data_IF_266585335968
#
_entry.id   IF_266585335968
#
_cell.length_a   1.000
_cell.length_b   1.000
_cell.length_c   1.000
_cell.angle_alpha   90.00
_cell.angle_beta   90.00
_cell.angle_gamma   90.00
#
_symmetry.space_group_name_H-M   'P 1'
#
loop_
_entity.id
_entity.type
_entity.pdbx_description
1 polymer ?
#
# COMPACT_ATOMS: atom_id res chain seq x y z
N UNK A 1 7.97 -3.83 21.25
CA UNK A 1 6.27 -3.70 21.40
C UNK A 1 5.68 -3.23 19.89
N UNK A 2 5.77 -1.89 19.43
CA UNK A 2 5.28 -0.63 18.98
C UNK A 2 5.27 -1.61 17.30
N UNK A 3 6.35 -2.19 17.16
CA UNK A 3 7.27 -2.45 15.70
C UNK A 3 5.84 -3.99 15.41
N UNK A 4 5.76 -4.84 16.50
CA UNK A 4 5.13 -6.24 15.88
C UNK A 4 3.68 -6.21 16.25
N UNK A 5 3.36 -4.79 16.94
CA UNK A 5 1.61 -4.65 16.70
C UNK A 5 1.73 -4.19 14.92
N UNK A 6 2.10 -3.11 14.86
CA UNK A 6 2.16 -1.98 13.33
C UNK A 6 2.06 -3.67 12.66
N UNK A 7 3.03 -4.36 12.21
CA UNK A 7 2.94 -5.48 11.35
C UNK A 7 1.71 -6.53 11.49
N UNK A 8 1.39 -6.50 12.78
CA UNK A 8 0.54 -7.74 12.58
C UNK A 8 -0.90 -6.89 12.37
N UNK A 9 -1.16 -5.72 13.00
CA UNK A 9 -2.66 -4.80 12.42
C UNK A 9 -1.95 -4.57 10.56
N UNK A 10 -1.17 -4.24 9.99
CA UNK A 10 -0.63 -4.14 8.59
C UNK A 10 -1.34 -5.21 8.10
N UNK A 11 -0.89 -6.45 8.33
CA UNK A 11 -0.67 -8.22 7.58
C UNK A 11 -2.28 -8.29 8.13
N UNK A 12 -2.86 -8.35 8.76
CA UNK A 12 -4.47 -8.21 9.36
C UNK A 12 -5.21 -7.59 8.05
N UNK A 13 -5.44 -6.07 8.10
CA UNK A 13 -5.69 -5.23 6.85
C UNK A 13 -5.06 -5.91 5.64
N UNK A 14 -3.69 -6.20 5.22
CA UNK A 14 -3.76 -6.83 3.83
C UNK A 14 -4.24 -7.83 3.60
N UNK A 15 -4.73 -8.56 4.54
CA UNK A 15 -5.21 -10.30 4.44
C UNK A 15 -6.61 -9.80 4.21
N UNK A 16 -7.78 -8.55 4.66
CA UNK A 16 -8.91 -8.82 4.86
C UNK A 16 -9.19 -7.84 3.46
N UNK A 17 -7.85 -7.31 3.16
CA UNK A 17 -8.29 -6.60 2.01
C UNK A 17 -8.09 -7.16 0.31
N UNK A 18 -7.46 -8.48 0.56
CA UNK A 18 -7.14 -9.46 0.26
C UNK A 18 -8.25 -9.94 -0.49
N UNK A 19 -8.93 -10.95 0.20
CA UNK A 19 -10.27 -11.13 1.12
C UNK A 19 -11.04 -11.08 0.05
N UNK A 20 -11.59 -8.89 0.14
CA UNK A 20 -12.27 -8.61 -0.22
C UNK A 20 -11.91 -8.81 -1.71
N UNK A 21 -11.16 -7.90 -2.38
CA UNK A 21 -10.86 -8.22 -4.14
C UNK A 21 -10.95 -10.15 -4.56
N UNK A 22 -10.90 -11.12 -3.63
CA UNK A 22 -11.08 -12.34 -4.43
C UNK A 22 -12.57 -13.07 -4.38
N UNK A 23 -13.06 -11.97 -3.27
CA UNK A 23 -14.20 -12.37 -2.95
C UNK A 23 -15.49 -12.55 -4.54
N UNK A 24 -15.64 -13.66 -4.95
CA UNK A 24 -16.72 -14.00 -6.13
C UNK A 24 -18.45 -14.46 -5.34
N UNK A 25 -18.05 -14.61 -4.32
CA UNK A 25 -19.53 -14.55 -4.09
C UNK A 25 -20.35 -13.78 -3.40
N UNK A 26 -19.45 -12.44 -2.91
CA UNK A 26 -20.12 -11.32 -2.65
C UNK A 26 -20.10 -11.35 -0.61
N UNK A 27 -20.44 -12.56 -0.04
CA UNK A 27 -20.32 -13.09 1.30
C UNK A 27 -19.48 -12.03 2.16
N UNK A 28 -18.05 -12.07 1.63
CA UNK A 28 -16.94 -11.30 2.57
C UNK A 28 -17.05 -9.85 1.66
N UNK A 29 -17.85 -9.33 0.98
CA UNK A 29 -18.27 -8.60 0.72
C UNK A 29 -19.10 -7.47 1.99
N UNK A 30 -19.89 -7.93 1.87
CA UNK A 30 -20.78 -7.87 3.18
C UNK A 30 -20.40 -7.52 4.49
N UNK A 31 -19.49 -8.66 4.70
CA UNK A 31 -19.01 -8.50 5.95
C UNK A 31 -17.84 -7.50 5.77
N UNK A 32 -16.89 -7.22 4.99
CA UNK A 32 -15.75 -6.77 4.92
C UNK A 32 -15.70 -5.43 3.83
N UNK A 33 -16.81 -4.71 3.53
CA UNK A 33 -16.79 -4.11 2.35
C UNK A 33 -16.93 -2.75 3.16
N UNK A 34 -16.82 -2.47 4.55
CA UNK A 34 -16.25 -1.19 5.35
C UNK A 34 -15.13 -0.80 5.20
N UNK A 35 -14.12 -2.13 4.84
CA UNK A 35 -12.31 -2.02 4.50
C UNK A 35 -12.11 -1.23 3.42
N UNK A 36 -13.35 -0.89 2.36
CA UNK A 36 -12.99 -0.50 1.06
C UNK A 36 -13.47 0.89 1.50
N UNK A 37 -14.35 1.18 2.22
CA UNK A 37 -14.79 2.66 2.68
C UNK A 37 -14.00 3.83 3.27
N UNK A 38 -12.86 2.94 4.34
CA UNK A 38 -11.75 3.80 5.08
C UNK A 38 -10.46 3.61 4.13
N UNK A 39 -10.60 3.59 3.06
CA UNK A 39 -9.54 3.71 2.09
C UNK A 39 -9.47 5.06 1.48
N UNK A 40 -8.63 5.71 1.50
CA UNK A 40 -8.40 7.17 0.86
C UNK A 40 -9.47 7.90 0.09
N UNK A 41 -8.96 6.85 -1.34
CA UNK A 41 -9.40 7.40 -2.34
C UNK A 41 -10.95 7.39 -2.45
N UNK A 42 -11.38 6.01 -2.10
CA UNK A 42 -13.11 5.46 -2.15
C UNK A 42 -13.48 6.03 -1.25
N UNK A 43 -13.09 6.73 -0.05
CA UNK A 43 -13.75 7.88 0.96
C UNK A 43 -13.54 9.06 0.14
N UNK A 44 -12.65 9.54 -0.05
CA UNK A 44 -12.55 10.98 -0.87
C UNK A 44 -13.85 10.91 -2.64
N UNK A 45 -14.27 9.80 -3.01
CA UNK A 45 -14.87 9.36 -4.34
C UNK A 45 -16.89 9.30 -3.65
N UNK A 46 -16.74 8.78 -2.11
CA UNK A 46 -18.15 8.93 -1.94
C UNK A 46 -18.65 10.18 -1.20
N UNK A 47 -17.53 11.15 -1.52
CA UNK A 47 -17.83 12.17 -0.57
C UNK A 47 -18.16 12.13 1.16
N UNK A 48 -17.25 10.94 1.68
CA UNK A 48 -16.99 10.81 2.91
C UNK A 48 -16.28 11.31 3.70
N UNK A 49 -16.64 12.94 4.29
CA UNK A 49 -15.68 13.56 4.95
C UNK A 49 -15.32 13.24 6.27
N UNK A 50 -16.43 12.24 6.96
CA UNK A 50 -16.03 11.89 8.02
C UNK A 50 -14.81 10.95 8.43
N UNK A 51 -14.41 10.23 7.48
CA UNK A 51 -13.80 9.50 6.97
C UNK A 51 -12.57 10.42 6.59
N UNK A 52 -12.58 10.97 5.46
CA UNK A 52 -11.43 11.69 5.24
C UNK A 52 -10.81 12.87 6.47
N UNK A 53 -11.61 13.34 7.16
CA UNK A 53 -10.82 14.23 8.36
C UNK A 53 -9.87 13.20 9.52
N UNK A 54 -10.87 12.50 9.80
CA UNK A 54 -10.09 11.27 10.83
C UNK A 54 -8.78 10.74 9.97
N UNK A 55 -8.76 10.22 9.03
CA UNK A 55 -7.56 10.09 8.13
C UNK A 55 -6.58 11.17 8.31
N UNK A 56 -6.56 12.55 8.13
CA UNK A 56 -5.95 13.90 7.85
C UNK A 56 -5.74 13.74 9.64
N UNK A 57 -6.48 13.96 10.58
CA UNK A 57 -6.51 14.08 12.02
C UNK A 57 -5.33 13.09 12.48
N UNK A 58 -5.78 11.36 12.05
CA UNK A 58 -4.44 10.45 12.09
C UNK A 58 -3.39 10.70 11.66
N UNK A 59 -2.87 11.28 10.51
CA UNK A 59 -1.68 11.76 10.24
C UNK A 59 -1.07 12.82 10.71
N UNK A 60 -1.93 13.98 11.67
CA UNK A 60 -1.86 15.37 12.53
C UNK A 60 -0.83 14.51 13.67
N UNK A 61 -1.57 13.21 14.11
CA UNK A 61 -1.19 12.74 15.44
C UNK A 61 -0.06 11.66 15.48
N UNK A 62 -0.06 10.73 14.27
CA UNK A 62 0.39 10.01 13.78
C UNK A 62 1.60 9.59 12.64
N UNK A 63 1.49 10.77 12.39
CA UNK A 63 2.54 10.61 10.99
C UNK A 63 1.67 9.65 9.78
N UNK A 64 2.75 9.37 8.92
CA UNK A 64 1.84 8.63 7.63
C UNK A 64 1.34 6.87 8.20
N UNK A 65 0.72 7.03 9.24
CA UNK A 65 0.08 5.60 9.57
C UNK A 65 -0.46 4.67 9.12
N UNK A 66 -1.47 5.47 8.08
CA UNK A 66 -2.23 5.07 7.15
C UNK A 66 -1.72 3.99 5.99
N UNK A 67 -0.18 4.73 5.76
CA UNK A 67 0.34 4.08 4.61
C UNK A 67 1.08 2.61 5.12
N UNK A 68 1.60 2.35 6.12
CA UNK A 68 1.68 1.79 6.94
C UNK A 68 1.18 0.34 7.33
N UNK A 69 -0.05 0.77 7.96
CA UNK A 69 -0.94 -0.62 8.59
C UNK A 69 -2.47 -0.49 7.67
N UNK A 70 -3.26 0.60 7.00
CA UNK A 70 -4.41 0.50 6.02
C UNK A 70 -4.50 -0.16 4.80
N UNK A 71 -3.27 1.37 4.55
CA UNK A 71 -3.08 0.82 2.81
C UNK A 71 -2.63 -0.22 2.32
N UNK A 72 -3.03 -1.26 1.71
CA UNK A 72 -2.42 -2.40 1.17
C UNK A 72 -1.52 -2.74 0.54
N UNK A 73 -1.70 -1.01 -0.41
CA UNK A 73 0.00 -1.54 -1.55
C UNK A 73 0.80 -1.24 -0.55
N UNK A 74 0.83 -0.15 0.38
CA UNK A 74 1.95 0.14 1.39
C UNK A 74 2.21 -1.09 2.07
N UNK A 75 1.62 -1.67 2.52
CA UNK A 75 1.89 -3.35 3.77
C UNK A 75 2.42 -4.12 2.51
N UNK A 76 2.00 -4.46 0.97
CA UNK A 76 2.67 -4.91 -0.02
C UNK A 76 4.12 -4.81 0.05
N UNK A 77 4.30 -3.69 -0.17
CA UNK A 77 5.67 -2.96 -0.41
C UNK A 77 6.42 -3.18 0.58
N UNK A 78 6.05 -3.48 1.75
CA UNK A 78 6.89 -3.64 3.31
C UNK A 78 7.23 -4.99 2.99
N UNK A 79 6.72 -6.39 2.45
CA UNK A 79 6.52 -7.35 2.76
C UNK A 79 7.56 -7.58 1.19
N UNK A 80 7.04 -7.46 0.26
CA UNK A 80 8.36 -7.42 -1.15
C UNK A 80 9.46 -6.62 -0.52
N UNK A 81 9.62 -5.70 0.32
CA UNK A 81 11.02 -4.94 0.66
C UNK A 81 12.22 -5.83 1.63
N UNK A 82 11.08 -6.42 2.46
CA UNK A 82 11.53 -7.25 3.42
C UNK A 82 11.96 -8.89 2.59
N UNK A 83 11.49 -9.27 1.81
CA UNK A 83 11.64 -10.52 0.42
C UNK A 83 13.06 -10.31 0.02
N UNK A 84 12.91 -8.74 -0.61
CA UNK A 84 14.53 -8.28 -0.97
C UNK A 84 15.45 -8.38 -0.54
N UNK A 85 15.07 -8.00 -0.07
CA UNK A 85 16.46 -7.44 1.42
C UNK A 85 17.06 -8.78 1.90
N UNK A 86 16.38 -9.84 2.01
CA UNK A 86 16.99 -10.96 2.49
C UNK A 86 17.97 -12.02 1.37
N UNK A 87 17.82 -11.47 0.37
CA UNK A 87 18.72 -12.18 -0.67
C UNK A 87 19.83 -11.24 -0.97
N UNK A 88 19.69 -9.67 -1.01
CA UNK A 88 20.30 -9.21 -1.42
C UNK A 88 21.54 -8.26 -0.34
N UNK A 89 20.98 -8.84 1.15
CA UNK A 89 21.83 -7.52 2.34
C UNK A 89 22.15 -6.11 1.99
N UNK A 90 21.75 -5.59 1.10
CA UNK A 90 21.85 -4.52 0.21
C UNK A 90 21.27 -3.07 1.39
N UNK A 91 21.92 -2.36 2.30
CA UNK A 91 21.41 -1.64 2.86
C UNK A 91 20.93 -0.22 2.29
N UNK A 92 19.83 0.19 2.70
CA UNK A 92 19.18 1.80 2.42
C UNK A 92 20.25 2.90 2.25
N UNK A 93 20.05 3.50 1.38
CA UNK A 93 20.57 4.69 1.48
C UNK A 93 20.13 5.73 1.68
N UNK A 94 20.38 7.06 2.01
CA UNK A 94 19.28 8.08 1.92
C UNK A 94 19.44 8.87 0.77
N UNK A 95 18.22 9.08 0.07
CA UNK A 95 18.12 10.09 -1.14
C UNK A 95 17.30 11.23 -1.15
N UNK A 96 17.71 12.18 -1.66
CA UNK A 96 17.10 13.61 -1.73
C UNK A 96 15.62 13.57 -2.47
N UNK A 97 14.64 14.18 -1.71
CA UNK A 97 13.09 13.84 -2.05
C UNK A 97 13.14 14.80 -3.26
N UNK A 98 12.57 13.86 -4.76
CA UNK A 98 12.15 13.84 -5.79
C UNK A 98 10.78 15.39 -5.86
N UNK A 99 11.01 16.09 -5.25
CA UNK A 99 9.50 17.01 -4.62
C UNK A 99 8.93 17.50 -5.96
N UNK A 100 9.58 17.42 -7.22
CA UNK A 100 9.01 17.99 -8.32
C UNK A 100 8.64 16.80 -9.40
N UNK A 101 8.78 15.30 -8.96
CA UNK A 101 8.10 14.95 -9.60
C UNK A 101 7.08 13.84 -8.84
N UNK A 102 6.87 14.65 -7.24
CA UNK A 102 5.90 14.27 -6.67
C UNK A 102 4.38 15.07 -6.86
N UNK A 103 5.02 16.36 -6.44
CA UNK A 103 3.92 17.07 -7.03
C UNK A 103 3.51 17.61 -8.33
N UNK A 104 4.37 17.07 -9.10
CA UNK A 104 3.37 16.74 -10.73
C UNK A 104 2.89 15.85 -10.62
N UNK A 105 3.17 14.46 -10.20
CA UNK A 105 2.18 13.31 -10.62
C UNK A 105 0.58 13.70 -9.49
N UNK A 106 1.11 14.46 -8.72
CA UNK A 106 -0.12 15.20 -7.33
C UNK A 106 -0.97 16.03 -8.70
N UNK A 107 -0.61 17.03 -9.25
CA UNK A 107 -1.09 18.12 -10.24
C UNK A 107 -1.95 17.06 -11.10
N UNK A 108 -1.32 16.17 -11.96
CA UNK A 108 -1.62 15.18 -12.82
C UNK A 108 -2.62 14.22 -12.23
N UNK A 109 -2.44 13.98 -11.16
CA UNK A 109 -3.74 12.86 -10.21
C UNK A 109 -5.05 13.76 -9.95
N UNK A 110 -5.01 15.36 -9.79
CA UNK A 110 -6.07 16.29 -9.14
C UNK A 110 -6.47 16.37 -10.79
N UNK A 111 -5.93 16.46 -12.03
CA UNK A 111 -6.31 17.22 -13.17
C UNK A 111 -7.33 16.45 -13.78
N UNK A 112 -6.26 15.01 -13.66
CA UNK A 112 -7.10 14.02 -13.94
C UNK A 112 -8.68 13.52 -13.39
N UNK A 113 -8.91 13.95 -12.21
CA UNK A 113 -10.14 13.85 -11.24
C UNK A 113 -11.17 15.18 -11.97
N UNK A 114 -10.55 15.92 -11.85
CA UNK A 114 -11.46 17.44 -12.45
C UNK A 114 -12.21 16.75 -13.95
N UNK A 115 -11.04 16.13 -14.62
CA UNK A 115 -11.61 16.12 -16.25
C UNK A 115 -12.22 14.69 -16.50
N UNK A 116 -12.54 13.92 -15.29
CA UNK A 116 -13.32 12.68 -15.20
C UNK A 116 -12.40 11.94 -15.62
N UNK A 117 -11.30 11.90 -16.17
CA UNK A 117 -10.53 11.03 -16.40
C UNK A 117 -9.93 9.41 -15.27
N UNK A 118 -10.96 8.72 -15.49
CA UNK A 118 -10.84 7.99 -14.13
C UNK A 118 -10.02 6.77 -14.53
N UNK A 119 -9.70 6.10 -15.66
CA UNK A 119 -8.93 5.39 -15.96
C UNK A 119 -7.03 5.88 -15.22
N UNK A 120 -7.16 7.01 -15.46
CA UNK A 120 -5.79 7.38 -15.09
C UNK A 120 -5.58 7.72 -13.40
N UNK A 121 -6.39 8.13 -12.95
CA UNK A 121 -7.00 8.11 -11.24
C UNK A 121 -6.90 6.66 -10.86
N UNK A 122 -7.55 5.75 -11.37
CA UNK A 122 -7.23 4.31 -11.23
C UNK A 122 -6.01 3.72 -10.80
N UNK A 123 -4.83 4.08 -12.10
CA UNK A 123 -3.54 3.86 -12.23
C UNK A 123 -2.92 4.24 -11.39
N UNK A 124 -3.26 5.27 -10.58
CA UNK A 124 -2.30 6.12 -9.64
C UNK A 124 -2.92 5.93 -8.38
N UNK A 125 -3.79 5.61 -8.08
CA UNK A 125 -4.32 5.10 -6.62
C UNK A 125 -3.88 4.04 -6.10
N UNK A 126 -3.24 3.68 -4.92
CA UNK A 126 -2.62 2.99 -4.41
C UNK A 126 -3.73 1.39 -4.15
N UNK A 127 -4.49 2.01 -3.69
CA UNK A 127 -5.62 1.03 -3.82
C UNK A 127 -6.15 0.24 -4.67
N UNK A 128 -6.55 0.95 -6.06
CA UNK A 128 -6.95 0.55 -7.48
C UNK A 128 -6.05 -0.64 -7.93
N UNK A 129 -4.56 0.17 -7.36
CA UNK A 129 -3.63 -0.76 -8.05
C UNK A 129 -3.27 -2.18 -7.21
N UNK A 130 -3.34 -1.93 -6.36
CA UNK A 130 -3.43 -3.16 -5.36
C UNK A 130 -4.27 -4.05 -5.94
N UNK A 131 -5.52 -3.55 -5.73
CA UNK A 131 -7.26 -4.14 -6.28
C UNK A 131 -7.11 -5.00 -7.59
N UNK A 132 -6.22 -4.10 -8.28
CA UNK A 132 -6.38 -4.41 -9.97
C UNK A 132 -5.18 -5.59 -9.99
N UNK A 133 -4.18 -5.89 -9.23
CA UNK A 133 -3.18 -6.93 -9.12
C UNK A 133 -3.41 -8.49 -8.47
N UNK A 134 -4.49 -8.28 -7.25
CA UNK A 134 -5.43 -9.03 -6.11
C UNK A 134 -6.50 -9.89 -7.62
N UNK A 135 -7.37 -8.79 -8.05
CA UNK A 135 -8.26 -9.55 -8.97
C UNK A 135 -7.65 -10.11 -9.89
N UNK A 136 -6.54 -9.33 -10.88
CA UNK A 136 -6.59 -10.40 -11.95
C UNK A 136 -5.43 -11.44 -11.75
N UNK A 137 -4.68 -11.65 -10.46
CA UNK A 137 -4.02 -12.88 -10.33
C UNK A 137 -4.32 -13.59 -9.61
N UNK A 138 -4.82 -13.47 -8.25
CA UNK A 138 -5.22 -13.54 -7.00
C UNK A 138 -6.37 -14.68 -7.24
N UNK A 139 -7.85 -14.15 -7.53
CA UNK A 139 -9.15 -13.99 -7.66
C UNK A 139 -9.42 -15.63 -8.66
N UNK A 140 -8.08 -15.48 -9.80
CA UNK A 140 -8.50 -16.64 -11.01
C UNK A 140 -8.05 -17.98 -10.25
N UNK A 141 -6.68 -17.76 -9.67
CA UNK A 141 -6.18 -18.89 -8.29
C UNK A 141 -7.26 -19.28 -7.49
N UNK A 142 -7.73 -18.45 -6.72
CA UNK A 142 -9.02 -18.28 -5.81
C UNK A 142 -10.23 -19.62 -6.16
N UNK A 143 -10.51 -18.89 -7.60
CA UNK A 143 -12.11 -19.27 -8.38
C UNK A 143 -11.44 -21.17 -8.40
N UNK A 144 -10.05 -21.16 -9.20
CA UNK A 144 -9.71 -22.80 -9.44
C UNK A 144 -9.08 -23.44 -8.34
N UNK A 145 -9.02 -22.99 -6.86
CA UNK A 145 -9.01 -23.69 -5.89
C UNK A 145 -9.80 -23.97 -5.20
N UNK A 146 -11.35 -23.25 -5.75
CA UNK A 146 -13.05 -23.94 -4.91
C UNK A 146 -12.88 -24.76 -5.91
N UNK A 147 -12.75 -24.65 -7.39
CA UNK A 147 -13.31 -25.77 -8.60
C UNK A 147 -12.42 -26.76 -7.94
N UNK A 148 -11.11 -27.05 -7.57
CA UNK A 148 -10.53 -28.13 -7.10
C UNK A 148 -11.67 -28.85 -5.82
N UNK A 149 -11.70 -27.80 -4.93
CA UNK A 149 -12.38 -28.39 -3.84
C UNK A 149 -14.16 -28.63 -4.13
N UNK A 150 -14.66 -28.03 -5.17
CA UNK A 150 -15.97 -28.88 -5.70
C UNK A 150 -15.62 -30.19 -6.13
N UNK A 151 -14.71 -30.26 -6.91
CA UNK A 151 -14.62 -31.72 -7.34
C UNK A 151 -13.74 -32.73 -6.77
N UNK A 152 -13.47 -32.22 -4.89
CA UNK A 152 -13.61 -33.05 -4.12
C UNK A 152 -14.69 -33.97 -3.56
N UNK A 153 -15.68 -32.45 -2.97
CA UNK A 153 -17.00 -32.89 -2.47
C UNK A 153 -17.62 -32.98 -2.90
N UNK A 154 -18.22 -33.30 -4.56
CA UNK A 154 -18.63 -34.12 -5.36
C UNK A 154 -18.89 -35.86 -5.18
N UNK A 155 -17.31 -35.72 -5.25
CA UNK A 155 -16.45 -37.49 -4.96
C UNK A 155 -17.19 -37.95 -3.60
N UNK A 156 -17.27 -36.94 -2.87
CA UNK A 156 -17.77 -37.56 -1.28
C UNK A 156 -19.48 -37.29 -0.94
N UNK A 157 -20.02 -37.23 -2.57
CA UNK A 157 -21.63 -36.78 -2.48
C UNK A 157 -21.93 -35.51 -1.54
N UNK A 158 -20.85 -34.62 -1.20
CA UNK A 158 -21.37 -33.50 -0.72
C UNK A 158 -21.56 -32.25 -1.70
N UNK A 159 -22.07 -31.29 -1.66
CA UNK A 159 -22.94 -30.40 -1.92
C UNK A 159 -22.75 -29.11 -1.56
N UNK A 160 -21.35 -28.85 -0.57
CA UNK A 160 -20.74 -28.12 -0.34
C UNK A 160 -20.46 -27.13 -0.59
N UNK A 161 -19.55 -26.82 -2.12
CA UNK A 161 -18.90 -26.41 -3.03
C UNK A 161 -19.48 -26.31 -4.30
N UNK A 162 -19.87 -25.55 -4.78
CA UNK A 162 -19.96 -25.67 -6.26
C UNK A 162 -18.87 -24.97 -7.46
N UNK A 163 -19.12 -25.20 -8.61
CA UNK A 163 -18.31 -25.18 -9.45
C UNK A 163 -18.58 -23.60 -10.09
N UNK A 164 -17.37 -22.97 -10.24
CA UNK A 164 -17.71 -21.44 -10.98
C UNK A 164 -16.82 -21.74 -11.99
N UNK A 165 -17.21 -20.57 -13.20
CA UNK A 165 -16.43 -20.64 -14.53
C UNK A 165 -15.25 -19.18 -13.69
N UNK A 166 -14.21 -19.59 -14.44
CA UNK A 166 -13.10 -19.18 -14.31
C UNK A 166 -12.90 -17.98 -15.43
N UNK A 167 -12.90 -16.65 -14.72
CA UNK A 167 -13.32 -15.72 -16.07
C UNK A 167 -11.43 -15.12 -15.65
N UNK A 168 -10.64 -15.21 -17.14
CA UNK A 168 -10.09 -14.38 -16.82
C UNK A 168 -9.99 -12.74 -17.28
N UNK A 169 -9.51 -11.35 -16.86
CA UNK A 169 -9.95 -10.13 -17.39
C UNK A 169 -9.34 -10.17 -18.49
N UNK A 170 -9.60 -9.05 -19.51
CA UNK A 170 -9.52 -8.87 -20.78
C UNK A 170 -7.65 -8.54 -20.61
N UNK A 171 -6.96 -9.25 -21.50
CA UNK A 171 -5.53 -9.30 -22.35
C UNK A 171 -5.30 -7.83 -21.86
N UNK A 172 -5.89 -6.61 -22.24
CA UNK A 172 -5.14 -5.52 -21.88
C UNK A 172 -5.28 -4.92 -20.61
N UNK A 173 -6.17 -5.23 -19.68
CA UNK A 173 -6.28 -5.30 -18.23
C UNK A 173 -5.34 -5.84 -17.84
N UNK A 174 -4.96 -7.18 -18.10
CA UNK A 174 -3.56 -7.97 -17.36
C UNK A 174 -2.53 -7.55 -17.88
N UNK A 175 -2.26 -6.80 -18.77
CA UNK A 175 -0.91 -6.57 -19.03
C UNK A 175 -0.91 -5.28 -17.77
N UNK A 176 -1.54 -4.25 -17.84
CA UNK A 176 -1.27 -3.11 -17.34
C UNK A 176 -1.29 -3.31 -16.02
N UNK A 177 -1.97 -4.75 -15.29
CA UNK A 177 -1.66 -5.45 -13.82
C UNK A 177 -0.74 -5.60 -14.04
N UNK A 178 -0.33 -6.44 -14.75
CA UNK A 178 0.80 -7.38 -14.55
C UNK A 178 2.49 -5.89 -14.97
N UNK A 179 2.26 -5.28 -15.64
CA UNK A 179 3.23 -3.99 -15.84
C UNK A 179 3.15 -3.35 -14.25
N UNK A 180 2.01 -2.77 -13.77
CA UNK A 180 2.20 -2.13 -12.33
C UNK A 180 2.52 -2.44 -11.62
N UNK A 181 2.13 -4.54 -11.18
CA UNK A 181 2.91 -5.15 -10.32
C UNK A 181 4.01 -4.99 -10.43
N UNK A 182 4.37 -5.40 -11.73
CA UNK A 182 6.41 -5.51 -11.48
C UNK A 182 7.22 -4.39 -11.62
N UNK A 183 6.47 -2.99 -11.82
CA UNK A 183 7.43 -2.30 -11.21
C UNK A 183 6.98 -1.78 -9.84
N UNK A 184 6.08 -2.10 -9.19
CA UNK A 184 5.79 -1.94 -7.94
C UNK A 184 6.78 -2.51 -7.14
N UNK A 185 6.93 -3.95 -7.49
CA UNK A 185 7.90 -5.39 -6.91
C UNK A 185 9.05 -4.68 -7.10
N UNK A 186 9.58 -4.54 -8.53
CA UNK A 186 10.97 -4.16 -8.70
C UNK A 186 11.32 -2.76 -8.12
N UNK A 187 10.67 -1.68 -7.52
CA UNK A 187 11.11 -0.36 -7.01
C UNK A 187 10.90 -0.70 -5.17
N UNK A 188 10.33 -1.50 -4.77
CA UNK A 188 10.00 -1.96 -3.41
C UNK A 188 11.32 -2.76 -3.15
N UNK A 189 11.46 -4.15 -4.11
CA UNK A 189 12.72 -4.69 -3.67
C UNK A 189 13.95 -4.48 -3.90
N UNK A 190 14.07 -2.97 -4.90
CA UNK A 190 15.15 -2.28 -4.16
C UNK A 190 15.44 -1.16 -3.77
N UNK A 191 14.84 -0.54 -3.70
CA UNK A 191 14.32 0.88 -2.43
C UNK A 191 13.58 1.09 -1.68
N UNK A 192 12.64 -0.11 -1.53
CA UNK A 192 11.42 -0.33 -0.11
C UNK A 192 10.79 0.95 -1.04
N UNK A 193 10.43 2.39 -0.12
CA UNK A 193 8.81 2.47 -0.15
C UNK A 193 8.61 3.57 -1.21
N UNK A 194 9.58 3.57 -2.00
CA UNK A 194 10.05 4.60 -2.90
C UNK A 194 8.62 4.81 -4.03
N UNK A 195 7.82 3.81 -3.90
CA UNK A 195 6.68 4.53 -5.15
C UNK A 195 5.27 5.04 -4.21
N UNK A 196 5.47 4.86 -2.74
CA UNK A 196 4.50 5.26 -1.99
C UNK A 196 4.97 7.30 -1.59
N UNK A 197 6.49 7.45 -1.94
CA UNK A 197 7.38 8.71 -1.45
C UNK A 197 7.28 9.36 -2.77
N UNK A 198 7.36 8.80 -3.99
CA UNK A 198 7.74 9.48 -5.01
C UNK A 198 6.20 9.60 -6.44
N UNK A 199 5.70 8.55 -6.44
CA UNK A 199 4.29 7.88 -7.40
C UNK A 199 3.07 8.73 -6.57
N UNK A 200 3.25 8.19 -5.63
CA UNK A 200 1.65 7.90 -5.24
C UNK A 200 0.96 8.91 -4.62
N UNK A 201 -0.35 9.85 -5.01
CA UNK A 201 -0.71 10.93 -4.85
C UNK A 201 -1.46 10.72 -3.74
N UNK A 202 -2.16 9.72 -2.50
CA UNK A 202 -2.19 9.74 -1.77
C UNK A 202 -0.93 10.28 -0.76
N UNK A 203 -0.21 9.56 -0.92
CA UNK A 203 1.39 9.44 -0.12
C UNK A 203 1.88 10.74 -0.01
N UNK A 204 1.86 11.92 -0.88
CA UNK A 204 1.96 12.90 -1.37
C UNK A 204 1.21 13.91 -0.48
N UNK A 205 -0.39 13.17 -0.45
CA UNK A 205 -1.06 14.93 0.33
C UNK A 205 -0.92 14.21 2.06
N UNK A 206 -1.20 13.12 1.99
CA UNK A 206 -0.62 12.17 3.79
C UNK A 206 0.85 13.42 3.76
N UNK A 207 1.58 13.16 3.03
CA UNK A 207 2.84 13.32 3.40
C UNK A 207 3.33 14.93 3.61
N UNK A 208 2.07 16.03 3.15
CA UNK A 208 2.59 17.31 3.42
C UNK A 208 1.69 17.65 5.15
N UNK A 209 0.76 16.31 5.13
CA UNK A 209 -0.08 17.03 6.54
C UNK A 209 1.74 16.36 7.73
N UNK A 210 1.56 15.05 7.31
CA UNK A 210 2.59 14.81 8.30
C UNK A 210 4.09 15.06 8.67
N UNK A 211 4.37 16.78 7.98
CA UNK A 211 5.34 17.27 7.88
C UNK A 211 5.07 18.05 9.65
N UNK A 212 3.77 18.01 10.03
CA UNK A 212 2.93 18.62 11.10
C UNK A 212 2.43 18.01 11.99
N UNK A 213 3.08 16.44 12.15
CA UNK A 213 2.62 15.45 13.25
C UNK A 213 3.19 16.07 14.36
N UNK A 214 2.36 15.68 15.54
CA UNK A 214 2.26 15.59 16.90
C UNK A 214 3.65 14.91 17.49
N UNK A 215 3.71 13.64 16.82
CA UNK A 215 4.67 12.41 17.40
C UNK A 215 5.22 12.35 16.08
N UNK A 216 6.58 12.57 16.10
CA UNK A 216 7.71 12.71 14.88
C UNK A 216 8.81 11.79 15.29
N UNK A 217 9.55 11.14 14.70
CA UNK A 217 10.90 10.90 14.81
C UNK A 217 11.78 11.92 14.51
N UNK A 218 12.46 11.91 15.52
CA UNK A 218 13.82 13.32 15.85
C UNK A 218 15.17 12.34 16.10
N UNK A 219 16.03 12.61 15.85
CA UNK A 219 17.56 12.42 16.17
C UNK A 219 17.94 13.10 16.62
N UNK A 220 18.80 12.96 18.35
CA UNK A 220 18.96 13.33 19.20
C UNK A 220 20.29 13.64 18.74
N UNK A 221 20.80 15.18 18.20
CA UNK A 221 22.41 15.26 17.80
C UNK A 221 23.50 15.37 19.04
N UNK A 222 23.45 15.50 20.50
CA UNK A 222 24.19 15.03 21.48
C UNK A 222 24.19 13.30 21.33
N UNK A 223 23.46 12.51 21.45
CA UNK A 223 23.52 11.36 21.72
C UNK A 223 23.66 10.01 20.14
N UNK A 224 24.04 11.15 19.02
CA UNK A 224 24.04 10.27 17.70
C UNK A 224 25.76 10.31 17.74
N UNK A 225 26.04 9.06 17.28
CA UNK A 225 27.32 9.08 17.41
C UNK A 225 27.67 8.49 15.77
N UNK A 226 27.08 8.88 14.64
CA UNK A 226 26.84 9.04 13.48
C UNK A 226 27.17 7.63 12.66
N UNK A 227 26.72 6.53 13.27
CA UNK A 227 26.87 5.03 12.90
C UNK A 227 25.88 4.56 11.84
N UNK A 228 24.72 5.59 11.14
CA UNK A 228 24.22 5.27 9.78
C UNK A 228 23.36 4.32 9.83
N UNK A 229 23.58 3.13 11.08
CA UNK A 229 22.44 2.09 11.12
C UNK A 229 20.95 2.46 10.84
N UNK A 230 20.55 3.50 11.65
CA UNK A 230 19.05 3.95 10.99
C UNK A 230 19.10 4.49 9.58
N UNK A 231 19.92 4.94 8.55
CA UNK A 231 19.71 5.25 7.70
C UNK A 231 20.04 4.01 6.59
N UNK A 232 20.52 3.26 7.20
CA UNK A 232 20.58 1.43 6.65
C UNK A 232 19.05 0.67 6.85
N UNK A 233 18.19 1.04 8.17
CA UNK A 233 17.39 -0.09 8.35
C UNK A 233 16.09 1.28 7.52
N UNK A 234 16.08 2.16 6.99
CA UNK A 234 14.95 3.18 6.86
C UNK A 234 14.31 3.08 5.71
N UNK A 235 13.07 1.96 5.33
CA UNK A 235 12.82 1.81 3.95
C UNK A 235 12.22 3.43 3.14
N UNK A 236 11.99 4.15 3.47
CA UNK A 236 11.66 5.13 3.15
C UNK A 236 12.45 5.83 2.84
N UNK A 237 14.11 6.07 2.86
CA UNK A 237 15.19 6.57 2.60
C UNK A 237 15.01 7.79 2.98
N UNK A 238 14.58 8.16 4.28
CA UNK A 238 14.51 9.84 4.73
C UNK A 238 15.40 10.21 5.90
N UNK A 239 15.90 9.38 6.15
CA UNK A 239 16.81 9.95 7.09
C UNK A 239 18.75 10.51 6.60
N UNK A 240 18.77 11.40 6.81
CA UNK A 240 19.89 12.22 6.37
C UNK A 240 20.87 11.91 8.06
N UNK A 241 21.71 11.27 7.74
CA UNK A 241 22.67 11.21 9.28
C UNK A 241 23.64 12.39 9.24
N UNK A 242 23.92 12.69 8.06
CA UNK A 242 24.86 13.90 8.11
C UNK A 242 24.61 15.32 8.52
N UNK A 243 22.97 15.47 8.51
CA UNK A 243 22.66 16.76 8.64
C UNK A 243 21.55 16.37 10.00
N UNK A 244 21.77 15.52 10.62
CA UNK A 244 20.75 14.72 11.82
C UNK A 244 19.31 15.05 11.29
N UNK A 245 18.92 14.95 10.32
CA UNK A 245 17.81 15.22 9.55
C UNK A 245 16.55 14.26 9.57
N UNK A 246 15.42 13.98 9.68
CA UNK A 246 14.57 13.05 9.13
C UNK A 246 13.78 13.85 8.40
N UNK A 247 13.02 13.69 7.33
CA UNK A 247 12.32 13.90 6.05
C UNK A 247 10.73 14.07 6.88
N UNK A 248 10.35 14.35 8.05
CA UNK A 248 8.53 14.11 8.18
C UNK A 248 7.91 13.85 6.95
N UNK A 249 7.78 14.60 5.98
CA UNK A 249 7.07 13.89 5.06
C UNK A 249 7.01 12.59 3.67
N UNK A 250 8.50 12.14 3.86
CA UNK A 250 8.64 10.77 3.51
C UNK A 250 8.48 9.65 4.55
N UNK A 251 8.46 10.23 5.99
CA UNK A 251 8.65 8.90 7.25
C UNK A 251 6.95 8.68 6.88
N UNK A 252 7.23 7.11 7.04
CA UNK A 252 5.67 6.11 6.96
C UNK A 252 5.66 5.85 8.31
N UNK A 253 6.30 6.28 9.34
CA UNK A 253 6.20 5.58 11.26
C UNK A 253 6.37 4.20 10.73
N UNK A 254 7.33 3.42 10.32
CA UNK A 254 7.33 2.32 10.09
C UNK A 254 7.62 1.63 12.01
N UNK A 255 8.80 1.93 12.37
CA UNK A 255 9.25 1.35 13.81
C UNK A 255 9.87 1.15 13.56
N UNK A 256 10.65 0.47 13.20
CA UNK A 256 11.47 -0.56 11.91
C UNK A 256 12.80 -0.34 12.97
#
# INVERSE_FOLDING_TARGET
>A
MLRKLRLTLGMLCLVFVTLLFVDFTGVLHAWLGWMAKIQFLPALLALNAGVIVCLILLTLVAGRVYCSVICPLGVFQDVVARLGRGRKKMPYTYSKPKSWLRYGVLAVFVLAMLLGVHALVALLDPYAVYGRAAHSFLQPLWMWGNNLLASMAERMDSYAFYSVDVWLKSLPVLIVAAVMLVLVVVLAARNGRTYCNTICPVGTVLGFFSRFALFRITIDKEKCNGCTLCARNCKAACIDVKNHAIDGSRCVACMD
#
